data_IF_812912967164
#
_entry.id   IF_812912967164
#
_cell.length_a   1.000
_cell.length_b   1.000
_cell.length_c   1.000
_cell.angle_alpha   90.00
_cell.angle_beta   90.00
_cell.angle_gamma   90.00
#
_symmetry.space_group_name_H-M   'P 1'
#
loop_
_entity.id
_entity.type
_entity.pdbx_description
1 polymer ?
#
# COMPACT_ATOMS: atom_id res chain seq x y z
N UNK A 1 23.59 32.52 10.95
CA UNK A 1 22.04 31.74 11.17
C UNK A 1 22.23 30.05 11.37
N UNK A 2 21.59 29.46 12.15
CA UNK A 2 21.90 28.07 12.60
C UNK A 2 21.16 27.45 11.95
N UNK A 3 21.71 26.31 11.38
CA UNK A 3 21.92 26.01 9.85
C UNK A 3 20.68 24.68 10.33
N UNK A 4 20.35 24.40 11.79
CA UNK A 4 20.07 23.33 12.45
C UNK A 4 18.61 23.30 12.49
N UNK A 5 17.81 23.87 12.57
CA UNK A 5 16.36 24.90 12.69
C UNK A 5 15.08 24.64 11.79
N UNK A 6 15.84 23.96 10.33
CA UNK A 6 15.20 23.59 8.87
C UNK A 6 15.06 22.05 8.64
N UNK A 7 15.76 21.14 9.91
CA UNK A 7 15.57 19.80 10.00
C UNK A 7 15.48 18.60 11.02
N UNK A 8 14.43 19.58 11.22
CA UNK A 8 13.29 18.78 12.07
C UNK A 8 12.14 18.12 11.67
N UNK A 9 11.41 19.05 11.05
CA UNK A 9 9.74 19.08 10.51
C UNK A 9 10.07 18.44 9.30
N UNK A 10 10.69 18.53 8.74
CA UNK A 10 11.03 17.15 7.29
C UNK A 10 11.38 15.78 7.28
N UNK A 11 11.96 15.76 9.09
CA UNK A 11 12.31 13.88 9.15
C UNK A 11 11.41 13.52 10.11
N UNK A 12 10.12 14.74 10.58
CA UNK A 12 9.07 14.05 10.90
C UNK A 12 8.12 13.90 10.68
N UNK A 13 7.91 14.53 9.25
CA UNK A 13 6.90 13.82 8.38
C UNK A 13 7.02 12.82 7.54
N UNK A 14 8.80 12.45 7.51
CA UNK A 14 9.33 11.66 6.76
C UNK A 14 9.08 10.39 7.69
N UNK A 15 9.35 10.24 9.20
CA UNK A 15 9.07 9.37 10.15
C UNK A 15 7.48 8.79 10.44
N UNK A 16 6.79 10.19 9.95
CA UNK A 16 5.07 9.73 10.28
C UNK A 16 4.89 8.96 8.71
N UNK A 17 5.80 9.18 7.40
CA UNK A 17 5.69 8.66 6.42
C UNK A 17 6.22 7.01 6.42
N UNK A 18 6.56 6.91 7.10
CA UNK A 18 7.14 4.79 8.14
C UNK A 18 5.89 4.17 8.73
N UNK A 19 4.99 5.07 9.21
CA UNK A 19 3.71 4.48 9.68
C UNK A 19 2.70 4.31 9.10
N UNK A 20 2.81 4.74 7.92
CA UNK A 20 1.95 5.17 6.65
C UNK A 20 1.11 4.01 6.40
N UNK A 21 -0.67 3.84 7.33
CA UNK A 21 -1.18 2.28 7.22
C UNK A 21 -1.27 2.06 6.01
N UNK A 22 -0.51 0.66 5.78
CA UNK A 22 -1.18 0.13 4.33
C UNK A 22 -2.01 -0.67 4.14
N UNK A 23 -2.67 -0.26 3.42
CA UNK A 23 -4.76 -0.58 2.92
C UNK A 23 -4.43 -1.97 2.19
N UNK A 24 -4.00 -2.69 3.41
CA UNK A 24 -4.82 -4.16 3.60
C UNK A 24 -5.85 -3.88 4.92
N UNK A 25 -6.58 -5.03 4.33
CA UNK A 25 -7.66 -5.15 5.49
C UNK A 25 -6.96 -6.66 6.20
N UNK A 26 -6.85 -6.87 7.60
CA UNK A 26 -6.89 -8.62 8.30
C UNK A 26 -5.48 -9.37 7.53
N UNK A 27 -4.34 -8.37 7.01
CA UNK A 27 -3.54 -8.55 6.50
C UNK A 27 -3.19 -9.20 4.60
N UNK A 28 -4.59 -9.16 4.36
CA UNK A 28 -5.10 -9.21 2.98
C UNK A 28 -4.98 -7.73 1.72
N UNK A 29 -4.84 -8.04 0.97
CA UNK A 29 -4.92 -6.67 -0.34
C UNK A 29 -5.68 -7.20 -1.29
N UNK A 30 -6.95 -6.64 -1.58
CA UNK A 30 -8.20 -7.25 -2.47
C UNK A 30 -7.67 -5.95 -4.34
N UNK A 31 -7.39 -6.61 -5.00
CA UNK A 31 -6.94 -6.57 -6.41
C UNK A 31 -8.10 -6.88 -7.59
N UNK A 32 -8.98 -6.29 -8.08
CA UNK A 32 -9.94 -5.95 -9.24
C UNK A 32 -9.07 -6.08 -10.38
N UNK A 33 -9.56 -6.98 -11.07
CA UNK A 33 -9.04 -7.20 -12.80
C UNK A 33 -9.41 -7.46 -13.30
N UNK A 34 -9.75 -7.17 -15.17
CA UNK A 34 -10.36 -7.99 -15.92
C UNK A 34 -9.91 -9.16 -16.35
N UNK A 35 -10.63 -10.14 -16.93
CA UNK A 35 -9.97 -11.16 -17.27
C UNK A 35 -11.38 -11.77 -18.26
N UNK A 36 -10.45 -12.16 -19.94
CA UNK A 36 -11.79 -12.60 -20.88
C UNK A 36 -11.84 -14.34 -20.22
N UNK A 37 -13.63 -14.31 -20.02
CA UNK A 37 -13.74 -15.66 -19.72
C UNK A 37 -13.75 -16.70 -20.72
N UNK A 38 -14.40 -17.89 -20.15
CA UNK A 38 -14.19 -18.69 -21.85
C UNK A 38 -15.66 -18.63 -22.70
N UNK A 39 -16.26 -17.38 -22.58
CA UNK A 39 -17.32 -17.18 -23.44
C UNK A 39 -16.81 -15.60 -24.36
N UNK A 40 -15.28 -15.68 -23.96
CA UNK A 40 -14.68 -14.30 -24.43
C UNK A 40 -15.43 -12.96 -24.20
N UNK A 41 -16.14 -13.05 -22.39
CA UNK A 41 -16.57 -12.01 -22.69
C UNK A 41 -15.02 -11.41 -20.94
N UNK A 42 -15.98 -9.98 -20.95
CA UNK A 42 -14.49 -9.15 -20.14
C UNK A 42 -15.24 -9.56 -18.21
N UNK A 43 -14.46 -9.73 -17.71
CA UNK A 43 -15.35 -10.31 -16.41
C UNK A 43 -14.31 -9.70 -15.14
N UNK A 44 -15.02 -8.80 -14.29
CA UNK A 44 -14.00 -8.73 -13.34
C UNK A 44 -14.05 -9.82 -12.17
N UNK A 45 -12.94 -9.78 -11.72
CA UNK A 45 -12.02 -11.01 -10.93
C UNK A 45 -11.74 -10.03 -9.83
N UNK A 46 -11.71 -10.24 -8.92
CA UNK A 46 -11.36 -10.15 -7.18
C UNK A 46 -10.59 -11.15 -6.61
N UNK A 47 -8.83 -10.62 -6.34
CA UNK A 47 -7.98 -11.44 -5.96
C UNK A 47 -7.67 -11.40 -4.43
N UNK A 48 -7.90 -11.92 -3.46
CA UNK A 48 -6.85 -11.59 -2.48
C UNK A 48 -5.54 -11.88 -2.16
N UNK A 49 -4.63 -11.12 -2.14
CA UNK A 49 -2.99 -11.21 -1.71
C UNK A 49 -2.57 -11.29 -0.55
N UNK A 50 -1.61 -11.44 -0.02
CA UNK A 50 -0.96 -11.50 1.42
C UNK A 50 -0.55 -10.06 1.06
N UNK A 51 -0.60 -9.35 2.12
CA UNK A 51 0.35 -7.78 2.11
C UNK A 51 1.61 -7.96 2.26
N UNK A 52 2.33 -7.34 1.66
CA UNK A 52 3.66 -7.54 1.67
C UNK A 52 4.30 -7.02 2.82
N UNK A 53 3.90 -6.07 3.57
CA UNK A 53 4.09 -5.28 4.29
C UNK A 53 4.16 -6.63 6.08
N UNK A 54 2.99 -6.88 6.12
CA UNK A 54 2.72 -7.59 7.17
C UNK A 54 2.92 -9.12 7.16
N UNK A 55 3.48 -9.67 6.16
CA UNK A 55 4.17 -10.57 5.69
C UNK A 55 5.65 -10.73 6.37
N UNK A 56 6.13 -9.12 5.95
CA UNK A 56 7.74 -9.11 6.25
C UNK A 56 7.94 -8.51 8.17
N UNK A 57 6.76 -8.90 8.88
CA UNK A 57 6.74 -8.58 10.12
C UNK A 57 6.29 -9.67 10.77
#
# INVERSE_FOLDING_TARGET
MDTTRVHDDTLDAHYSCLERPHGCYDGLVFIGHFVEDEDGEEAEVIESVPCRRCAKS
#
